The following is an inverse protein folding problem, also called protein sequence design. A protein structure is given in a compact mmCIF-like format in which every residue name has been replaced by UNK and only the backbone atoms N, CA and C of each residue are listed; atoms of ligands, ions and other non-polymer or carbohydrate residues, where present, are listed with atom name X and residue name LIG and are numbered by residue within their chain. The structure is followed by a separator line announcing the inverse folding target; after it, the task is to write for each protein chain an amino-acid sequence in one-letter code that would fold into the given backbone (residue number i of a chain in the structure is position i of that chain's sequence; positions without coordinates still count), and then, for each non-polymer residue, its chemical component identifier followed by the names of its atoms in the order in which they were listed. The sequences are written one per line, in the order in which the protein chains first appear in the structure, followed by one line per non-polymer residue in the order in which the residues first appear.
data_IF_162120025159
#
_entry.id   IF_162120025159
#
_cell.length_a   1.000
_cell.length_b   1.000
_cell.length_c   1.000
_cell.angle_alpha   90.00
_cell.angle_beta   90.00
_cell.angle_gamma   90.00
#
_symmetry.space_group_name_H-M   'P 1'
#
loop_
_entity.id
_entity.type
_entity.pdbx_description
1 polymer ?
#
# COMPACT_ATOMS: atom_id res chain seq x y z
N UNK A 1 16.53 2.88 -26.89
CA UNK A 1 15.36 3.26 -26.41
C UNK A 1 14.83 2.88 -25.27
N UNK A 2 15.52 1.90 -24.65
CA UNK A 2 15.27 1.50 -22.98
C UNK A 2 15.42 2.30 -22.17
N UNK A 3 16.22 3.27 -22.17
CA UNK A 3 16.90 4.27 -20.92
C UNK A 3 15.78 5.23 -21.11
N UNK A 4 15.32 5.86 -22.24
CA UNK A 4 14.14 6.93 -22.36
C UNK A 4 12.88 6.75 -21.67
N UNK A 5 12.45 5.46 -21.76
CA UNK A 5 11.26 4.72 -21.55
C UNK A 5 11.75 4.78 -19.28
N UNK A 6 12.92 4.43 -19.59
CA UNK A 6 12.93 4.01 -17.60
C UNK A 6 12.87 5.62 -17.28
N UNK A 7 13.40 6.30 -18.00
CA UNK A 7 13.82 7.91 -17.12
C UNK A 7 12.28 8.54 -16.94
N UNK A 8 11.33 8.07 -18.35
CA UNK A 8 9.97 8.59 -18.19
C UNK A 8 9.16 8.22 -17.10
N UNK A 9 9.07 6.54 -17.07
CA UNK A 9 8.48 5.68 -16.29
C UNK A 9 9.09 5.75 -14.50
N UNK A 10 9.73 6.19 -14.19
CA UNK A 10 10.34 6.21 -13.20
C UNK A 10 9.83 7.69 -12.14
N UNK A 11 9.63 8.74 -12.83
CA UNK A 11 9.27 9.77 -12.27
C UNK A 11 7.98 10.06 -12.47
N UNK A 12 7.26 9.26 -13.50
CA UNK A 12 5.28 9.23 -13.45
C UNK A 12 5.53 8.01 -12.20
N UNK A 13 6.03 6.92 -12.33
CA UNK A 13 5.34 5.63 -11.02
C UNK A 13 5.73 6.64 -9.63
N UNK A 14 6.61 7.47 -9.16
CA UNK A 14 7.09 8.71 -8.35
C UNK A 14 5.90 9.31 -7.82
N UNK A 15 5.40 10.01 -9.11
CA UNK A 15 3.92 10.76 -9.10
C UNK A 15 2.74 10.15 -8.75
N UNK A 16 2.62 9.11 -9.18
CA UNK A 16 1.39 8.65 -9.05
C UNK A 16 1.05 7.68 -7.84
N UNK A 17 2.53 6.97 -7.15
CA UNK A 17 2.48 6.71 -6.34
C UNK A 17 2.40 7.71 -4.94
N UNK A 18 2.85 9.25 -4.89
CA UNK A 18 2.47 10.15 -3.92
C UNK A 18 0.77 10.51 -4.07
N UNK A 19 0.04 10.76 -5.37
CA UNK A 19 -0.99 10.64 -5.95
C UNK A 19 -2.05 9.83 -5.28
N UNK A 20 -1.42 8.21 -5.02
CA UNK A 20 -2.46 7.46 -4.25
C UNK A 20 -2.42 7.43 -3.15
N UNK A 21 -0.69 7.75 -2.47
CA UNK A 21 -0.60 7.73 -0.98
C UNK A 21 -1.38 8.99 -0.22
N UNK A 22 -1.02 10.14 -1.10
CA UNK A 22 -2.30 11.52 -0.24
C UNK A 22 -3.43 11.20 -0.65
N UNK A 23 -4.23 10.46 -1.44
CA UNK A 23 -5.65 10.43 -2.04
C UNK A 23 -5.98 8.97 -0.60
N UNK A 24 -5.08 8.69 -0.19
CA UNK A 24 -5.67 7.43 0.65
C UNK A 24 -5.14 8.05 2.50
N UNK A 25 -4.07 8.41 2.52
CA UNK A 25 -3.89 8.85 3.76
C UNK A 25 -4.68 10.05 4.42
N UNK A 26 -5.19 10.64 3.87
CA UNK A 26 -5.65 12.12 3.92
C UNK A 26 -7.50 11.62 4.62
N UNK A 27 -7.87 11.00 3.73
CA UNK A 27 -9.71 10.31 4.83
C UNK A 27 -9.15 9.33 5.72
N UNK A 28 -8.00 8.49 6.19
CA UNK A 28 -7.63 8.19 6.99
C UNK A 28 -7.31 8.42 7.88
N UNK A 29 -6.86 9.91 7.84
CA UNK A 29 -6.69 10.14 9.06
C UNK A 29 -7.83 11.42 9.22
N UNK A 30 -8.65 12.05 8.79
CA UNK A 30 -9.90 12.56 9.05
C UNK A 30 -11.14 11.76 9.67
N UNK A 31 -10.60 10.35 9.31
CA UNK A 31 -12.10 9.37 9.72
C UNK A 31 -11.06 8.97 11.16
N UNK A 32 -9.81 9.29 11.35
CA UNK A 32 -9.07 8.86 12.62
C UNK A 32 -9.39 10.11 13.72
N UNK A 33 -9.64 11.58 13.19
CA UNK A 33 -9.85 12.47 14.19
C UNK A 33 -11.24 12.55 14.58
N UNK A 34 -12.25 11.98 13.56
CA UNK A 34 -13.89 11.54 13.76
C UNK A 34 -14.11 10.56 15.19
N UNK A 35 -13.22 9.98 15.12
CA UNK A 35 -12.88 8.48 15.90
C UNK A 35 -12.42 8.92 17.45
N UNK A 36 -11.57 9.94 17.40
CA UNK A 36 -11.28 10.78 18.65
C UNK A 36 -12.11 11.43 19.10
N UNK A 37 -12.97 12.88 18.41
CA UNK A 37 -14.36 13.30 18.75
C UNK A 37 -15.59 12.35 19.13
N UNK A 38 -15.79 11.08 18.86
CA UNK A 38 -17.29 10.61 18.89
C UNK A 38 -16.91 9.20 19.81
N UNK A 39 -16.80 9.00 20.92
CA UNK A 39 -16.95 7.57 21.68
C UNK A 39 -18.14 6.66 21.52
N UNK A 40 -18.42 7.02 19.75
CA UNK A 40 -19.80 5.73 19.77
C UNK A 40 -19.21 4.57 19.40
N UNK A 41 -19.41 3.25 19.42
CA UNK A 41 -19.11 1.94 19.18
C UNK A 41 -19.52 2.03 18.25
N UNK A 42 -20.52 1.67 17.10
CA UNK A 42 -21.49 1.88 15.87
C UNK A 42 -20.14 2.87 15.00
N UNK A 43 -19.75 3.77 15.41
CA UNK A 43 -18.84 4.67 14.30
C UNK A 43 -17.77 4.23 14.23
N UNK A 44 -17.23 3.50 15.65
CA UNK A 44 -15.60 2.95 15.46
C UNK A 44 -15.60 1.85 14.68
N UNK A 45 -16.20 0.82 14.49
CA UNK A 45 -17.27 -0.17 13.90
C UNK A 45 -16.68 0.41 12.01
N UNK A 46 -17.72 1.24 11.69
CA UNK A 46 -17.68 1.61 10.56
C UNK A 46 -16.57 2.51 10.08
N UNK A 47 -15.84 3.26 10.58
CA UNK A 47 -14.62 3.79 10.46
C UNK A 47 -13.24 2.68 10.55
N UNK A 48 -13.47 1.91 11.30
CA UNK A 48 -12.39 0.86 11.06
C UNK A 48 -12.52 -0.03 9.55
N UNK A 49 -13.81 -0.38 9.24
CA UNK A 49 -13.94 -1.01 8.09
C UNK A 49 -13.52 0.04 6.82
N UNK A 50 -13.78 1.69 6.71
CA UNK A 50 -13.49 2.12 5.91
C UNK A 50 -12.02 1.98 6.33
N UNK A 51 -11.15 2.28 6.93
CA UNK A 51 -9.96 2.29 6.95
C UNK A 51 -8.95 1.35 6.85
N UNK A 52 -9.66 -0.14 6.46
CA UNK A 52 -9.20 -0.98 6.23
C UNK A 52 -9.22 -1.06 4.26
N UNK A 53 -10.64 -0.54 3.89
CA UNK A 53 -10.71 -0.63 2.34
C UNK A 53 -9.86 0.22 2.00
N UNK A 54 -9.29 1.90 2.48
CA UNK A 54 -8.60 2.04 2.26
C UNK A 54 -6.93 2.18 2.22
N UNK A 55 -6.86 0.94 3.35
CA UNK A 55 -5.36 0.17 2.82
C UNK A 55 -5.75 -0.59 2.13
N UNK A 56 -6.77 -1.15 1.46
CA UNK A 56 -6.75 -2.19 0.37
C UNK A 56 -6.56 -1.62 -0.74
N UNK A 57 -7.55 -0.16 -1.24
CA UNK A 57 -7.31 0.54 -1.99
C UNK A 57 -5.38 0.98 -2.41
N UNK A 58 -4.72 1.49 -1.41
CA UNK A 58 -3.66 2.02 -1.15
C UNK A 58 -2.73 0.86 -2.06
N UNK A 59 -2.67 -0.24 -1.63
CA UNK A 59 -2.38 -1.22 -1.45
C UNK A 59 -3.03 -1.94 -3.39
N UNK A 60 -4.01 -1.87 -4.05
CA UNK A 60 -4.06 -1.61 -5.13
C UNK A 60 -3.44 -1.12 -6.23
N UNK A 61 -3.51 0.31 -4.96
CA UNK A 61 -3.25 1.15 -6.39
C UNK A 61 -1.55 1.13 -6.53
N UNK A 62 -0.72 0.56 -5.53
CA UNK A 62 0.70 0.41 -5.71
C UNK A 62 0.84 -1.17 -6.27
N UNK A 63 0.55 -1.94 -6.22
CA UNK A 63 0.40 -2.96 -7.09
C UNK A 63 0.46 -2.80 -8.67
N UNK A 64 -0.82 -1.91 -8.48
CA UNK A 64 -1.27 -1.89 -10.58
C UNK A 64 0.40 -0.93 -10.96
N UNK A 65 0.82 0.46 -9.87
CA UNK A 65 2.23 1.45 -10.46
C UNK A 65 3.11 0.16 -10.54
N UNK A 66 3.51 -1.17 -9.83
CA UNK A 66 4.53 -1.96 -10.00
C UNK A 66 4.74 -2.75 -11.31
N UNK A 67 3.43 -3.29 -11.61
CA UNK A 67 2.97 -3.56 -12.85
C UNK A 67 3.34 -2.80 -14.22
N UNK A 68 3.31 -1.44 -13.76
CA UNK A 68 3.60 -0.72 -14.88
C UNK A 68 5.21 -0.93 -15.57
N UNK A 69 6.13 -1.48 -14.77
CA UNK A 69 7.58 -1.00 -14.84
C UNK A 69 7.74 -2.98 -14.54
N UNK A 70 7.78 -3.82 -15.94
CA UNK A 70 7.79 -5.25 -16.00
C UNK A 70 9.41 -5.41 -15.95
N UNK A 71 10.54 -4.72 -15.94
CA UNK A 71 11.64 -5.11 -15.74
C UNK A 71 12.20 -5.20 -14.77
N UNK A 72 11.14 -4.51 -13.24
CA UNK A 72 11.94 -4.90 -12.09
C UNK A 72 11.50 -5.99 -11.41
N UNK A 73 12.30 -7.30 -11.75
CA UNK A 73 11.88 -8.44 -11.56
C UNK A 73 12.82 -8.59 -9.98
N UNK A 74 11.21 -9.13 -8.77
CA UNK A 74 11.50 -9.24 -7.69
C UNK A 74 11.33 -10.66 -7.06
N UNK A 75 12.46 -10.66 -6.31
CA UNK A 75 12.96 -11.99 -5.77
C UNK A 75 11.70 -11.57 -4.18
N UNK A 76 10.42 -12.47 -3.78
CA UNK A 76 10.06 -12.47 -2.58
C UNK A 76 9.47 -13.90 -2.24
N UNK A 77 10.68 -13.81 -1.14
CA UNK A 77 10.43 -15.49 -0.18
C UNK A 77 9.30 -15.00 1.29
N UNK A 78 8.70 -16.80 1.38
CA UNK A 78 8.33 -16.44 2.68
C UNK A 78 6.79 -15.65 2.81
N UNK A 79 6.46 -15.30 1.49
CA UNK A 79 5.00 -15.08 1.48
C UNK A 79 3.96 -16.35 1.69
N UNK A 80 4.45 -17.65 1.39
CA UNK A 80 3.69 -19.01 1.21
C UNK A 80 3.17 -19.11 2.97
N UNK A 81 2.26 -19.16 3.33
CA UNK A 81 1.25 -18.99 3.96
C UNK A 81 0.49 -17.93 5.13
N UNK A 82 0.82 -16.91 4.45
CA UNK A 82 0.33 -15.92 5.36
C UNK A 82 -1.38 -16.10 4.77
N UNK A 83 -2.45 -15.95 6.05
CA UNK A 83 -3.59 -15.52 5.85
C UNK A 83 -4.21 -14.32 6.39
N UNK A 84 -5.61 -14.01 5.19
CA UNK A 84 -6.15 -13.00 5.07
C UNK A 84 -7.11 -12.85 6.02
N UNK A 85 -7.11 -13.89 7.33
CA UNK A 85 -7.99 -13.53 8.43
C UNK A 85 -7.03 -13.32 9.56
N UNK A 86 -5.72 -13.61 9.52
CA UNK A 86 -5.20 -12.86 10.48
C UNK A 86 -4.17 -11.48 10.33
N UNK A 87 -3.72 -10.86 11.61
CA UNK A 87 -3.08 -9.97 11.72
C UNK A 87 -1.78 -9.98 11.51
N UNK A 88 -1.25 -9.23 11.21
CA UNK A 88 0.58 -8.88 10.53
C UNK A 88 1.12 -8.07 10.80
N UNK A 89 2.56 -7.81 11.22
CA UNK A 89 3.10 -6.85 11.60
C UNK A 89 4.20 -6.65 10.63
N UNK A 90 4.40 -5.94 9.32
CA UNK A 90 5.11 -5.92 8.37
C UNK A 90 6.35 -5.38 9.07
N UNK A 91 7.70 -5.26 9.42
CA UNK A 91 8.55 -4.42 9.66
C UNK A 91 9.55 -4.72 8.23
N UNK A 92 10.09 -3.48 7.95
CA UNK A 92 11.16 -3.10 6.38
C UNK A 92 11.81 -2.21 7.49
N UNK A 93 13.18 -2.78 7.07
CA UNK A 93 14.21 -2.10 6.80
C UNK A 93 14.70 -1.11 6.49
N UNK A 94 14.84 0.36 7.11
CA UNK A 94 15.20 1.59 6.84
C UNK A 94 16.08 2.31 5.78
N UNK A 95 17.24 1.19 5.61
CA UNK A 95 17.95 1.70 5.36
C UNK A 95 18.73 1.60 3.84
N UNK A 96 17.36 0.88 3.20
CA UNK A 96 17.50 0.94 1.78
C UNK A 96 15.89 1.34 0.83
N UNK A 97 16.06 1.37 -0.10
CA UNK A 97 14.32 1.09 -1.07
C UNK A 97 13.72 -0.15 -1.01
N UNK A 98 14.12 -0.89 0.16
CA UNK A 98 13.82 -2.28 0.45
C UNK A 98 12.23 -1.68 1.21
N UNK A 99 11.81 -0.27 2.01
CA UNK A 99 10.78 -0.16 2.14
C UNK A 99 9.71 -0.33 1.25
N UNK A 100 9.77 0.44 0.11
CA UNK A 100 8.74 0.59 -0.98
C UNK A 100 8.68 -0.84 -1.71
N UNK A 101 9.95 -2.02 -1.35
CA UNK A 101 9.64 -3.80 -2.00
C UNK A 101 9.05 -4.33 -0.91
N UNK A 102 9.09 -4.47 0.55
CA UNK A 102 8.45 -4.42 1.41
C UNK A 102 6.99 -4.62 1.23
N UNK A 103 6.81 -3.02 1.01
CA UNK A 103 5.23 -2.40 1.37
C UNK A 103 4.50 -3.01 0.28
N UNK A 104 5.04 -3.44 -1.19
CA UNK A 104 4.53 -3.76 -2.83
C UNK A 104 4.24 -5.50 -2.13
N UNK A 105 5.43 -5.68 -1.84
CA UNK A 105 5.39 -7.56 -1.67
C UNK A 105 4.06 -8.17 -0.50
N UNK A 106 4.05 -7.42 0.52
CA UNK A 106 3.01 -7.33 1.43
C UNK A 106 1.52 -7.03 0.89
N UNK A 107 1.47 -6.01 -0.11
CA UNK A 107 0.40 -5.53 -0.67
C UNK A 107 -0.02 -6.50 -2.14
N UNK A 108 0.65 -7.18 -2.56
CA UNK A 108 0.83 -7.94 -3.67
C UNK A 108 0.23 -9.82 -3.24
N UNK A 109 0.90 -10.18 -1.77
CA UNK A 109 0.39 -10.80 -1.36
C UNK A 109 -0.75 -10.58 -0.61
N UNK A 110 -1.45 -9.70 0.08
CA UNK A 110 -2.84 -9.01 0.52
C UNK A 110 -4.08 -9.28 -0.52
N UNK A 111 -3.95 -9.04 -1.65
CA UNK A 111 -4.10 -8.46 -2.70
C UNK A 111 -4.27 -10.33 -3.38
N UNK A 112 -3.20 -11.19 -3.58
CA UNK A 112 -3.50 -12.21 -4.42
C UNK A 112 -4.22 -13.65 -3.65
N UNK A 113 -3.90 -13.93 -2.27
CA UNK A 113 -4.74 -15.00 -1.32
C UNK A 113 -6.39 -14.04 -1.16
#
# INVERSE_FOLDING_TARGET
MTRILAAITLPLSIVLTILVTIVCSVPIIVAGMVKLLLPVPCIWRKVSIFCNFMMYCWCAGLAALLRLNPHLQWDVEGLEGLSKKNWYLLICNHRSWARYRCAFAFCSASISQ
#
